data_IF_225062643172
#
_entry.id   IF_225062643172
#
_cell.length_a   1.000
_cell.length_b   1.000
_cell.length_c   1.000
_cell.angle_alpha   90.00
_cell.angle_beta   90.00
_cell.angle_gamma   90.00
#
_symmetry.space_group_name_H-M   'P 1'
#
loop_
_entity.id
_entity.type
_entity.pdbx_description
1 polymer ?
#
# COMPACT_ATOMS: atom_id res chain seq x y z
N UNK A 1 -1.46 14.55 -4.41
CA UNK A 1 -0.35 14.43 -3.41
C UNK A 1 0.24 15.13 -2.84
N UNK A 2 -0.05 15.86 -1.74
CA UNK A 2 0.78 17.41 -1.46
C UNK A 2 2.02 17.15 -1.33
N UNK A 3 3.34 16.25 -1.62
CA UNK A 3 4.60 15.70 -1.35
C UNK A 3 4.57 14.97 -2.99
N UNK A 4 4.71 16.26 -4.41
CA UNK A 4 5.10 15.31 -5.21
C UNK A 4 6.79 14.80 -4.87
N UNK A 5 7.11 13.60 -5.18
CA UNK A 5 8.25 12.46 -4.88
C UNK A 5 8.55 12.53 -6.33
N UNK A 6 9.80 12.56 -6.39
CA UNK A 6 10.92 12.59 -7.79
C UNK A 6 10.22 11.59 -8.64
N UNK A 7 9.53 11.94 -9.89
CA UNK A 7 9.67 10.93 -10.78
C UNK A 7 11.17 9.95 -11.24
N UNK A 8 12.26 10.77 -11.00
CA UNK A 8 13.36 10.37 -10.73
C UNK A 8 14.63 10.35 -9.66
N UNK A 9 14.79 9.38 -9.41
CA UNK A 9 15.28 9.69 -8.00
C UNK A 9 16.80 10.31 -8.51
N UNK A 10 17.20 11.52 -7.97
CA UNK A 10 18.60 12.26 -7.66
C UNK A 10 19.60 12.24 -7.28
N UNK A 11 19.07 10.61 -5.91
CA UNK A 11 19.56 10.36 -4.88
C UNK A 11 20.92 9.01 -5.76
N UNK A 12 22.38 9.47 -5.47
CA UNK A 12 23.22 8.54 -5.67
C UNK A 12 23.50 7.45 -4.88
N UNK A 13 22.62 6.81 -4.10
CA UNK A 13 22.99 5.81 -3.01
C UNK A 13 21.10 4.68 -3.26
N UNK A 14 20.93 4.01 -2.87
CA UNK A 14 20.00 3.41 -2.71
C UNK A 14 19.26 3.56 -1.07
N UNK A 15 18.39 4.15 -0.85
CA UNK A 15 17.44 3.86 0.85
C UNK A 15 18.09 3.07 1.57
N UNK A 16 18.30 1.91 1.09
CA UNK A 16 19.01 0.69 1.92
C UNK A 16 20.37 0.96 2.81
N UNK A 17 21.23 1.31 1.71
CA UNK A 17 22.50 1.78 2.12
C UNK A 17 22.48 3.46 2.97
N UNK A 18 21.66 3.52 3.12
CA UNK A 18 21.53 5.32 4.24
C UNK A 18 22.15 4.62 5.51
N UNK A 19 23.16 4.90 6.29
CA UNK A 19 23.65 4.70 7.78
C UNK A 19 22.37 5.29 8.35
N UNK A 20 22.32 4.65 9.30
CA UNK A 20 21.63 5.23 10.61
C UNK A 20 22.33 5.52 11.74
N UNK A 21 22.12 6.49 12.47
CA UNK A 21 20.52 6.91 12.59
C UNK A 21 20.65 8.31 11.65
N UNK A 22 19.30 8.30 11.40
CA UNK A 22 18.73 9.07 9.97
C UNK A 22 18.96 10.82 10.46
N UNK A 23 19.32 11.37 9.84
CA UNK A 23 19.49 12.98 10.32
C UNK A 23 19.13 13.34 9.13
N UNK A 24 18.53 15.15 9.42
CA UNK A 24 17.82 16.16 8.56
C UNK A 24 17.74 16.42 7.64
N UNK A 25 18.98 15.63 6.76
CA UNK A 25 20.34 15.79 5.04
C UNK A 25 20.42 14.25 4.74
N UNK A 26 19.87 13.70 5.09
CA UNK A 26 19.87 11.83 4.75
C UNK A 26 20.08 11.45 3.35
N UNK A 27 19.05 12.23 2.57
CA UNK A 27 18.52 12.22 1.26
C UNK A 27 19.32 13.73 0.51
N UNK A 28 19.52 13.51 -0.64
CA UNK A 28 20.23 14.50 -1.59
C UNK A 28 19.23 15.36 -2.17
N UNK A 29 18.01 14.91 -2.35
CA UNK A 29 16.93 15.68 -3.24
C UNK A 29 16.53 16.06 -1.58
N UNK A 30 15.81 17.65 -1.52
CA UNK A 30 14.73 18.01 -0.41
C UNK A 30 13.52 17.90 -0.62
N UNK A 31 13.09 17.14 -1.65
CA UNK A 31 11.38 16.67 -1.44
C UNK A 31 11.47 15.10 -0.71
N UNK A 32 12.55 14.49 -1.21
CA UNK A 32 12.41 12.84 -0.56
C UNK A 32 12.73 13.42 1.16
N UNK A 33 13.54 14.25 1.74
CA UNK A 33 13.87 14.79 2.95
C UNK A 33 13.01 15.15 3.57
N UNK A 34 11.86 16.29 3.17
CA UNK A 34 10.22 16.39 3.71
C UNK A 34 9.35 15.28 3.68
N UNK A 35 9.49 14.20 2.69
CA UNK A 35 8.89 13.05 2.73
C UNK A 35 9.48 12.18 3.87
N UNK A 36 10.63 11.41 4.00
CA UNK A 36 11.26 11.20 5.26
C UNK A 36 10.39 11.70 6.42
N UNK A 37 10.59 13.10 6.27
CA UNK A 37 9.91 13.62 8.09
C UNK A 37 8.70 13.06 7.91
N UNK A 38 7.51 13.80 7.22
CA UNK A 38 6.56 13.44 7.13
C UNK A 38 6.20 11.46 7.84
N UNK A 39 6.22 11.13 7.14
CA UNK A 39 6.46 9.13 7.03
C UNK A 39 7.28 8.90 8.83
N UNK A 40 8.29 9.79 9.10
CA UNK A 40 8.47 9.96 10.38
C UNK A 40 7.94 10.00 11.44
N UNK A 41 6.90 11.20 11.30
CA UNK A 41 5.91 11.10 11.91
C UNK A 41 4.76 10.52 12.59
N UNK A 42 4.31 9.31 11.81
CA UNK A 42 3.56 8.66 12.08
C UNK A 42 3.82 7.13 12.54
N UNK A 43 2.76 7.01 13.80
CA UNK A 43 3.31 5.76 14.08
C UNK A 43 2.93 4.24 13.45
N UNK A 44 2.33 4.50 12.61
CA UNK A 44 1.64 3.35 11.55
C UNK A 44 0.90 3.72 10.89
N UNK A 45 0.69 2.81 9.60
CA UNK A 45 -0.29 3.08 7.97
C UNK A 45 -1.36 2.15 7.61
N UNK A 46 -2.48 2.92 7.76
CA UNK A 46 -3.19 2.50 6.63
C UNK A 46 -3.28 2.50 5.36
N UNK A 47 -3.11 1.62 4.10
CA UNK A 47 -2.16 2.17 2.49
C UNK A 47 -3.63 1.44 2.41
N UNK A 48 -4.29 1.87 1.58
CA UNK A 48 -5.70 2.08 0.73
C UNK A 48 -5.43 2.32 -0.71
N UNK A 49 -5.56 1.30 -1.18
CA UNK A 49 -4.83 1.06 -2.58
C UNK A 49 -5.82 0.35 -3.84
N UNK A 50 -6.03 1.28 -4.93
CA UNK A 50 -6.70 0.64 -6.34
C UNK A 50 -6.17 -0.94 -6.50
N UNK A 51 -6.62 -1.86 -7.37
CA UNK A 51 -6.16 -2.80 -8.28
C UNK A 51 -6.12 -1.85 -9.69
N UNK A 52 -4.53 -1.88 -9.87
CA UNK A 52 -3.92 -1.49 -11.19
C UNK A 52 -3.52 -2.30 -12.02
N UNK A 53 -4.03 -3.12 -12.82
CA UNK A 53 -3.66 -4.41 -13.82
C UNK A 53 -3.35 -5.54 -12.92
N UNK A 54 -4.30 -5.75 -11.92
CA UNK A 54 -3.32 -7.12 -10.73
C UNK A 54 -2.60 -6.76 -9.73
N UNK A 55 -1.97 -5.47 -10.00
CA UNK A 55 -1.04 -4.72 -9.19
C UNK A 55 -1.25 -3.36 -8.17
N UNK A 56 -0.18 -2.89 -7.59
CA UNK A 56 -0.44 -1.99 -6.91
C UNK A 56 -0.27 -0.84 -8.12
N UNK A 57 -0.64 0.59 -7.57
CA UNK A 57 -0.27 1.71 -9.09
C UNK A 57 1.40 2.17 -8.61
N UNK A 58 1.60 2.58 -9.55
CA UNK A 58 3.07 2.80 -9.87
C UNK A 58 3.13 3.92 -9.14
N UNK A 59 2.27 4.73 -8.82
CA UNK A 59 2.24 5.90 -7.39
C UNK A 59 3.08 5.31 -5.76
N UNK A 60 2.25 4.83 -5.76
CA UNK A 60 2.57 3.74 -4.91
C UNK A 60 4.05 2.84 -4.10
N UNK A 61 4.05 2.67 -5.18
CA UNK A 61 5.96 1.94 -5.20
C UNK A 61 6.65 3.38 -5.18
N UNK A 62 6.82 3.55 -5.99
CA UNK A 62 7.29 4.97 -5.89
C UNK A 62 7.72 5.93 -4.51
N UNK A 63 6.67 5.76 -3.34
CA UNK A 63 5.97 6.57 -2.41
C UNK A 63 6.78 5.70 -1.22
N UNK A 64 6.33 4.33 -1.48
CA UNK A 64 6.83 3.38 -0.81
C UNK A 64 9.18 2.90 -0.95
N UNK A 65 9.25 3.22 -2.13
CA UNK A 65 10.82 3.04 -2.36
C UNK A 65 11.53 3.99 -2.41
N UNK A 66 11.34 5.09 -2.12
CA UNK A 66 11.88 6.29 -1.71
C UNK A 66 12.39 6.44 -0.24
N UNK A 67 12.02 5.57 0.54
CA UNK A 67 12.30 5.66 1.81
C UNK A 67 12.86 3.98 2.06
N UNK A 68 13.19 3.36 3.39
CA UNK A 68 13.60 2.13 4.00
C UNK A 68 13.22 2.16 5.20
N UNK A 69 14.22 3.08 5.71
CA UNK A 69 14.40 2.71 7.35
C UNK A 69 13.26 3.61 8.27
N UNK A 70 12.36 4.35 7.45
CA UNK A 70 11.55 4.85 8.19
C UNK A 70 10.23 3.75 8.62
N UNK A 71 10.29 3.06 7.09
CA UNK A 71 8.87 1.96 7.22
C UNK A 71 9.43 1.14 7.86
N UNK A 72 10.75 0.82 8.85
CA UNK A 72 11.17 -0.53 9.80
C UNK A 72 10.54 -0.42 10.98
N UNK A 73 9.56 -1.20 11.15
CA UNK A 73 8.79 -1.62 12.58
C UNK A 73 7.80 -0.77 12.91
N UNK A 74 7.26 0.10 11.75
CA UNK A 74 5.88 0.41 12.06
C UNK A 74 4.49 -0.42 11.58
N UNK A 75 3.81 -0.61 12.30
CA UNK A 75 2.33 -1.34 11.86
C UNK A 75 1.95 -0.57 10.24
N UNK A 76 1.88 -1.89 9.69
CA UNK A 76 0.83 -1.21 8.28
C UNK A 76 0.01 -2.13 8.09
N UNK A 77 -1.80 -1.84 7.91
CA UNK A 77 -2.51 -2.54 7.18
C UNK A 77 -2.77 -1.96 5.68
N UNK A 78 -3.30 -2.92 5.07
CA UNK A 78 -3.49 -2.87 3.50
C UNK A 78 -5.03 -2.90 3.19
N UNK A 79 -5.66 -2.21 2.92
CA UNK A 79 -7.08 -2.38 2.51
C UNK A 79 -6.97 -1.91 0.49
N UNK A 80 -7.64 -2.89 -0.02
CA UNK A 80 -7.60 -2.93 -1.20
C UNK A 80 -8.74 -2.91 -1.79
N UNK A 81 -9.03 -1.86 -3.00
CA UNK A 81 -10.55 -2.17 -3.46
C UNK A 81 -10.18 -2.13 -5.08
N UNK A 82 -11.21 -2.88 -5.54
CA UNK A 82 -11.14 -3.55 -7.08
C UNK A 82 -12.12 -4.54 -7.69
N UNK A 83 -12.32 -4.70 -8.95
CA UNK A 83 -13.47 -5.12 -9.45
C UNK A 83 -13.73 -6.20 -8.89
N UNK A 84 -12.22 -7.51 -8.70
CA UNK A 84 -12.39 -8.78 -7.87
C UNK A 84 -11.60 -8.39 -6.78
N UNK A 85 -11.82 -8.81 -5.69
CA UNK A 85 -10.67 -8.35 -4.76
C UNK A 85 -9.41 -9.29 -4.82
N UNK A 86 -8.67 -8.60 -4.23
CA UNK A 86 -7.05 -8.84 -4.41
C UNK A 86 -6.82 -10.44 -3.97
N UNK A 87 -7.05 -11.66 -4.58
CA UNK A 87 -7.00 -13.17 -3.98
C UNK A 87 -8.05 -14.08 -5.15
N UNK A 88 -9.44 -13.07 -5.48
CA UNK A 88 -10.45 -13.89 -6.67
C UNK A 88 -10.17 -13.97 -8.00
N UNK A 89 -8.63 -14.77 -7.92
CA UNK A 89 -8.18 -15.56 -9.24
C UNK A 89 -9.22 -16.87 -9.29
N UNK A 90 -10.04 -16.32 -10.74
CA UNK A 90 -11.35 -16.81 -10.95
C UNK A 90 -11.07 -18.75 -10.87
N UNK A 91 -12.05 -18.41 -9.43
CA UNK A 91 -12.70 -19.92 -9.80
C UNK A 91 -13.55 -19.81 -11.38
N UNK A 92 -13.54 -19.76 -12.50
CA UNK A 92 -14.96 -19.77 -14.02
C UNK A 92 -15.85 -20.60 -13.26
N UNK A 93 -16.65 -19.59 -12.91
CA UNK A 93 -18.14 -20.11 -12.66
C UNK A 93 -18.78 -20.75 -14.31
N UNK A 94 -19.19 -21.90 -14.19
CA UNK A 94 -19.72 -22.24 -15.13
C UNK A 94 -20.86 -21.20 -16.10
N UNK A 95 -21.41 -20.46 -17.21
CA UNK A 95 -21.81 -19.99 -17.49
C UNK A 95 -23.49 -20.38 -17.70
N UNK A 96 -24.12 -20.74 -16.76
CA UNK A 96 -25.24 -20.67 -16.42
C UNK A 96 -26.10 -20.30 -14.72
N UNK A 97 -26.09 -19.48 -14.11
CA UNK A 97 -26.96 -19.12 -13.54
C UNK A 97 -27.36 -17.29 -13.04
N UNK A 98 -28.41 -17.02 -13.58
CA UNK A 98 -28.88 -15.25 -13.35
C UNK A 98 -29.38 -15.86 -11.91
N UNK A 99 -28.82 -14.33 -10.67
CA UNK A 99 -29.16 -14.62 -9.67
C UNK A 99 -27.97 -14.45 -9.08
N UNK A 100 -28.39 -13.14 -8.27
CA UNK A 100 -27.28 -12.02 -7.40
C UNK A 100 -27.14 -13.17 -6.13
N UNK A 101 -25.74 -13.04 -6.08
CA UNK A 101 -25.19 -13.81 -4.85
C UNK A 101 -24.47 -13.08 -3.90
N UNK A 102 -24.67 -13.35 -2.66
CA UNK A 102 -24.26 -12.03 -1.68
C UNK A 102 -23.00 -12.39 -1.63
N UNK A 103 -21.97 -11.32 -1.45
CA UNK A 103 -20.20 -11.75 -1.12
C UNK A 103 -20.39 -11.91 0.70
N UNK A 104 -20.27 -13.51 0.66
CA UNK A 104 -20.09 -13.92 1.87
C UNK A 104 -18.29 -13.92 1.79
N UNK A 105 -18.16 -13.12 2.94
CA UNK A 105 -16.32 -13.20 3.38
C UNK A 105 -16.08 -13.90 4.84
N UNK A 106 -15.76 -15.10 4.45
CA UNK A 106 -15.44 -16.17 5.44
C UNK A 106 -14.00 -15.44 6.93
N UNK A 107 -14.59 -14.82 7.92
CA UNK A 107 -13.86 -14.72 8.59
C UNK A 107 -13.27 -15.55 9.67
N UNK A 108 -12.75 -16.29 9.36
CA UNK A 108 -11.97 -17.54 10.87
C UNK A 108 -12.22 -16.18 11.84
N UNK A 109 -13.40 -16.57 12.78
CA UNK A 109 -13.67 -17.08 14.03
C UNK A 109 -15.14 -16.19 14.53
N UNK A 110 -16.14 -17.64 14.20
CA UNK A 110 -17.04 -18.00 15.11
C UNK A 110 -18.00 -16.96 15.38
N UNK A 111 -18.16 -15.82 14.51
CA UNK A 111 -19.52 -14.49 14.50
C UNK A 111 -20.13 -14.50 13.45
N UNK A 112 -20.73 -14.94 12.25
CA UNK A 112 -21.74 -14.84 11.43
C UNK A 112 -22.76 -14.03 11.53
N UNK A 113 -22.65 -12.71 11.31
CA UNK A 113 -23.46 -11.18 11.34
C UNK A 113 -23.67 -11.55 9.02
N UNK A 114 -25.03 -11.91 9.16
CA UNK A 114 -25.68 -11.92 7.98
C UNK A 114 -26.49 -10.55 8.02
N UNK A 115 -26.05 -9.54 7.88
CA UNK A 115 -27.48 -8.14 7.23
C UNK A 115 -27.93 -8.23 6.15
N UNK A 116 -29.02 -8.96 5.49
CA UNK A 116 -29.91 -9.37 4.96
C UNK A 116 -30.38 -7.97 4.42
N UNK A 117 -30.46 -7.89 3.38
CA UNK A 117 -31.02 -7.16 2.06
C UNK A 117 -30.96 -6.15 1.92
#
# INVERSE_FOLDING_TARGET
>A
MDHPLPLYTAEPLVPSRIPRPLTFNSYADPATNAWSALISSFDGFIIVTPQHNWGYPASLKLALDALFHEWTGKPVLLVTYGGLGWGEGRRAASPGAGGHAPACVHARRGTVVCQRA
#
